data_IF_210110656299
#
_entry.id   IF_210110656299
#
_cell.length_a   1.000
_cell.length_b   1.000
_cell.length_c   1.000
_cell.angle_alpha   90.00
_cell.angle_beta   90.00
_cell.angle_gamma   90.00
#
_symmetry.space_group_name_H-M   'P 1'
#
loop_
_entity.id
_entity.type
_entity.pdbx_description
1 polymer ?
#
# COMPACT_ATOMS: atom_id res chain seq x y z
N UNK A 1 4.15 20.60 3.62
CA UNK A 1 4.40 20.40 4.86
C UNK A 1 3.11 19.05 5.51
N UNK A 2 3.48 18.20 6.11
CA UNK A 2 2.68 17.20 6.49
C UNK A 2 1.45 18.12 7.57
N UNK A 3 0.48 18.11 7.19
CA UNK A 3 0.05 18.72 8.31
C UNK A 3 -1.18 17.27 9.22
N UNK A 4 -0.71 16.37 8.99
CA UNK A 4 -1.69 15.15 9.41
C UNK A 4 -0.58 14.69 10.94
N UNK A 5 -1.16 14.22 11.82
CA UNK A 5 -0.36 13.15 13.33
C UNK A 5 0.44 11.88 12.96
N UNK A 6 0.42 11.82 11.26
CA UNK A 6 0.74 10.42 10.82
C UNK A 6 1.38 10.69 9.40
N UNK A 7 1.33 9.68 8.71
CA UNK A 7 2.31 9.43 7.47
C UNK A 7 1.18 8.34 6.65
N UNK A 8 1.09 9.09 5.33
CA UNK A 8 0.28 7.63 4.29
C UNK A 8 0.90 6.82 3.86
N UNK A 9 1.43 5.78 3.28
CA UNK A 9 2.12 4.74 2.77
C UNK A 9 0.98 3.96 2.08
N UNK A 10 1.74 4.22 0.11
CA UNK A 10 1.30 3.82 -0.21
C UNK A 10 2.09 2.07 -0.67
N UNK A 11 2.01 0.70 -0.48
CA UNK A 11 2.82 -0.31 -1.17
C UNK A 11 2.05 -0.89 -2.42
N UNK A 12 2.82 -1.18 -2.98
CA UNK A 12 2.72 -2.50 -4.09
C UNK A 12 2.33 -3.24 -3.71
N UNK A 13 2.00 -4.53 -4.32
CA UNK A 13 1.58 -5.82 -4.08
C UNK A 13 2.87 -6.77 -4.19
N UNK A 14 2.71 -6.89 -5.84
CA UNK A 14 3.51 -7.82 -6.92
C UNK A 14 5.28 -7.48 -7.26
N UNK A 15 5.54 -8.18 -6.80
CA UNK A 15 7.12 -7.92 -6.60
C UNK A 15 7.79 -7.31 -5.24
N UNK A 16 6.99 -6.57 -4.89
CA UNK A 16 6.93 -5.59 -3.44
C UNK A 16 6.57 -6.35 -2.17
N UNK A 17 5.37 -6.42 -2.22
CA UNK A 17 4.76 -7.36 -0.62
C UNK A 17 4.60 -8.96 -0.96
N UNK A 18 4.75 -9.13 -2.26
CA UNK A 18 4.74 -10.57 -2.33
C UNK A 18 5.50 -11.16 -3.75
N UNK A 19 6.46 -11.54 -3.69
CA UNK A 19 7.46 -12.50 -4.69
C UNK A 19 7.20 -13.38 -5.81
N UNK A 20 5.84 -13.15 -6.39
CA UNK A 20 5.05 -14.48 -7.00
C UNK A 20 5.05 -14.46 -8.95
N UNK A 21 4.82 -15.27 -9.26
CA UNK A 21 4.67 -15.18 -10.72
C UNK A 21 2.75 -14.61 -10.98
N UNK A 22 2.60 -13.48 -11.34
CA UNK A 22 1.21 -13.04 -11.34
C UNK A 22 -0.02 -14.01 -12.27
N UNK A 23 -1.23 -14.56 -12.19
CA UNK A 23 -1.42 -13.97 -10.91
C UNK A 23 -1.31 -15.15 -9.58
N UNK A 24 -0.59 -15.67 -9.53
CA UNK A 24 -0.24 -16.55 -8.42
C UNK A 24 0.01 -16.20 -6.62
N UNK A 25 0.08 -16.48 -5.55
CA UNK A 25 0.75 -16.08 -4.73
C UNK A 25 1.84 -16.84 -4.27
N UNK A 26 2.93 -15.68 -3.89
CA UNK A 26 4.70 -16.25 -3.64
C UNK A 26 4.93 -16.15 -2.11
N UNK A 27 6.48 -15.98 -1.95
CA UNK A 27 7.15 -15.40 -1.19
C UNK A 27 6.55 -14.03 -0.52
N UNK A 28 6.50 -14.01 0.99
CA UNK A 28 5.75 -13.03 1.30
C UNK A 28 7.72 -12.12 1.15
N UNK A 29 8.02 -10.54 1.38
CA UNK A 29 8.66 -10.06 1.81
C UNK A 29 8.76 -10.01 3.31
N UNK A 30 8.98 -10.60 4.12
CA UNK A 30 8.48 -10.81 5.41
C UNK A 30 9.23 -9.35 6.05
N UNK A 31 10.47 -9.07 5.61
CA UNK A 31 10.90 -7.87 6.49
C UNK A 31 10.03 -6.45 5.94
N UNK A 32 9.73 -5.64 4.80
CA UNK A 32 8.85 -5.31 4.57
C UNK A 32 7.43 -5.20 5.45
N UNK A 33 6.99 -6.68 5.00
CA UNK A 33 5.81 -6.33 5.87
C UNK A 33 5.58 -6.66 7.53
N UNK A 34 6.80 -7.28 8.61
CA UNK A 34 7.16 -6.51 9.63
C UNK A 34 7.13 -5.08 9.91
N UNK A 35 8.13 -4.47 8.68
CA UNK A 35 8.16 -2.47 8.93
C UNK A 35 6.40 -2.23 8.54
N UNK A 36 5.40 -2.62 7.46
CA UNK A 36 4.21 -1.99 7.69
C UNK A 36 3.54 -2.02 8.76
N UNK A 37 4.10 -3.46 9.37
CA UNK A 37 2.95 -3.51 10.72
C UNK A 37 3.04 -2.51 12.03
N UNK A 38 4.64 -2.45 12.04
CA UNK A 38 5.41 -1.56 13.23
C UNK A 38 4.59 0.03 12.39
N UNK A 39 4.65 0.36 11.26
CA UNK A 39 4.31 1.37 10.83
C UNK A 39 2.74 2.22 11.58
N UNK A 40 1.60 1.03 11.10
CA UNK A 40 0.44 0.58 11.64
C UNK A 40 0.23 0.92 12.94
N UNK A 41 1.35 0.43 13.79
CA UNK A 41 0.97 0.23 15.60
C UNK A 41 1.47 1.46 15.83
N UNK A 42 2.28 2.43 15.02
CA UNK A 42 2.90 3.73 15.05
C UNK A 42 1.78 4.86 14.82
N UNK A 43 0.43 4.67 14.15
CA UNK A 43 -0.37 5.22 14.07
C UNK A 43 -0.11 5.80 12.50
N UNK A 44 0.52 5.42 11.82
CA UNK A 44 0.43 5.71 10.32
C UNK A 44 -0.36 4.84 9.78
N UNK A 45 -0.66 5.27 8.36
CA UNK A 45 -1.92 4.75 7.26
C UNK A 45 -1.77 4.10 6.60
N UNK A 46 -1.71 2.64 6.18
CA UNK A 46 -1.71 1.94 5.12
C UNK A 46 -2.59 1.57 4.00
N UNK A 47 -2.11 1.88 2.52
CA UNK A 47 -2.90 1.71 1.57
C UNK A 47 -2.49 0.72 0.19
N UNK A 48 -3.04 -0.42 0.17
CA UNK A 48 -2.51 -1.37 -0.35
C UNK A 48 -2.55 -0.90 -1.99
N UNK A 49 -1.66 -0.38 -2.70
CA UNK A 49 -1.56 0.51 -3.97
C UNK A 49 -1.28 -0.84 -5.19
N UNK A 50 -1.99 -1.29 -5.96
CA UNK A 50 -1.93 -2.47 -6.86
C UNK A 50 -2.81 -2.51 -7.76
N UNK A 51 -1.99 -3.28 -9.08
CA UNK A 51 -2.74 -3.18 -9.89
C UNK A 51 -3.73 -4.84 -10.27
N UNK A 52 -4.12 -5.46 -8.93
CA UNK A 52 -4.66 -6.64 -9.01
C UNK A 52 -5.92 -6.36 -8.53
N UNK A 53 -7.03 -6.73 -9.19
CA UNK A 53 -8.75 -6.40 -9.33
C UNK A 53 -9.61 -8.06 -9.24
N UNK A 54 -10.79 -7.53 -8.65
CA UNK A 54 -11.60 -8.67 -8.63
C UNK A 54 -10.93 -9.80 -7.76
N UNK A 55 -11.01 -10.85 -8.24
CA UNK A 55 -10.92 -12.21 -7.56
C UNK A 55 -9.56 -12.28 -7.32
N UNK A 56 -8.60 -11.88 -8.10
CA UNK A 56 -6.74 -11.61 -7.46
C UNK A 56 -6.32 -10.47 -6.89
N UNK A 57 -7.39 -9.18 -6.59
CA UNK A 57 -7.35 -8.78 -5.30
C UNK A 57 -8.06 -9.02 -4.11
N UNK A 58 -9.02 -9.66 -4.09
CA UNK A 58 -9.69 -10.46 -2.93
C UNK A 58 -8.57 -12.05 -2.13
N UNK A 59 -7.55 -12.49 -3.55
CA UNK A 59 -6.58 -13.38 -2.95
C UNK A 59 -5.28 -12.31 -2.24
N UNK A 60 -5.05 -11.48 -2.43
CA UNK A 60 -4.12 -10.49 -2.15
C UNK A 60 -4.43 -9.93 -1.23
N UNK A 61 -5.56 -9.66 -0.89
CA UNK A 61 -5.88 -8.72 0.61
C UNK A 61 -6.12 -9.93 1.36
N UNK A 62 -6.39 -11.20 1.70
CA UNK A 62 -6.55 -12.37 2.24
C UNK A 62 -5.29 -12.46 2.68
N UNK A 63 -4.42 -12.93 1.75
CA UNK A 63 -3.38 -13.20 1.95
C UNK A 63 -2.30 -12.53 2.55
N UNK A 64 -2.58 -10.83 2.48
CA UNK A 64 -1.99 -9.97 3.80
C UNK A 64 -3.18 -10.03 4.89
N UNK A 65 -3.93 -10.50 5.07
CA UNK A 65 -4.16 -10.56 6.28
C UNK A 65 -4.17 -12.04 6.85
N UNK A 66 -3.68 -13.08 6.66
CA UNK A 66 -3.29 -14.28 6.69
C UNK A 66 -1.52 -13.84 7.50
N UNK A 67 -1.16 -13.10 6.99
CA UNK A 67 0.32 -12.37 7.71
C UNK A 67 -0.01 -10.88 8.29
N UNK A 68 -0.67 -11.07 8.99
CA UNK A 68 -1.38 -9.95 10.27
C UNK A 68 -0.93 -8.31 9.56
N UNK A 69 -0.49 -8.30 8.27
CA UNK A 69 -0.93 -6.87 7.34
C UNK A 69 -2.52 -6.30 6.89
N UNK A 70 -2.69 -5.46 7.61
CA UNK A 70 -4.07 -4.87 7.37
C UNK A 70 -4.01 -2.85 6.54
N UNK A 71 -4.90 -2.89 5.96
CA UNK A 71 -4.80 -2.18 5.35
C UNK A 71 -5.82 -0.90 5.54
N UNK A 72 -6.01 0.60 5.70
CA UNK A 72 -7.01 1.41 5.58
C UNK A 72 -7.54 1.96 4.39
N UNK A 73 -7.15 1.68 3.29
CA UNK A 73 -7.85 1.55 2.24
C UNK A 73 -6.76 0.84 1.21
N UNK A 74 -7.28 -0.07 0.37
CA UNK A 74 -7.26 -0.48 -1.22
C UNK A 74 -7.48 -0.14 -1.81
N UNK A 75 -6.70 0.55 -3.18
CA UNK A 75 -6.57 0.85 -4.09
C UNK A 75 -7.44 2.46 -4.08
N UNK A 76 -8.01 2.61 -3.06
CA UNK A 76 -8.29 4.01 -3.09
C UNK A 76 -7.71 5.23 -1.87
N UNK A 77 -8.22 6.14 -1.98
CA UNK A 77 -7.50 7.53 -1.02
C UNK A 77 -8.23 7.29 0.16
N UNK A 78 -7.94 8.20 1.52
CA UNK A 78 -8.63 8.02 2.87
C UNK A 78 -9.36 8.96 2.31
N UNK A 79 -10.74 8.84 3.15
CA UNK A 79 -11.79 9.80 3.11
C UNK A 79 -11.18 11.10 3.31
N UNK A 80 -10.73 11.11 4.38
CA UNK A 80 -10.06 12.72 4.71
C UNK A 80 -9.39 13.27 3.80
N UNK A 81 -8.67 12.78 2.57
CA UNK A 81 -7.88 12.89 1.90
C UNK A 81 -8.59 13.48 0.33
N UNK A 82 -10.15 12.60 0.85
CA UNK A 82 -10.92 13.09 -0.67
C UNK A 82 -11.26 14.14 0.16
N UNK A 83 -12.03 14.19 0.94
CA UNK A 83 -12.55 15.65 1.69
C UNK A 83 -11.30 16.93 1.40
N UNK A 84 -10.08 16.62 1.67
CA UNK A 84 -9.33 18.05 1.43
C UNK A 84 -9.47 18.23 -0.13
N UNK A 85 -9.54 17.56 -0.78
CA UNK A 85 -9.40 17.88 -2.26
C UNK A 85 -10.66 17.89 -3.02
N UNK A 86 -11.50 17.47 -2.24
CA UNK A 86 -13.17 17.72 -2.85
C UNK A 86 -13.68 16.73 -4.16
N UNK A 87 -12.42 15.74 -4.19
CA UNK A 87 -12.66 15.28 -5.00
C UNK A 87 -11.63 13.45 -5.01
N UNK A 88 -12.15 12.24 -5.14
CA UNK A 88 -11.21 11.10 -5.32
C UNK A 88 -10.43 11.14 -6.49
N UNK A 89 -9.48 11.42 -6.24
CA UNK A 89 -8.36 11.03 -7.39
C UNK A 89 -8.07 10.53 -7.70
N UNK A 90 -7.40 9.68 -9.26
CA UNK A 90 -7.22 8.36 -9.92
C UNK A 90 -5.75 7.69 -9.28
N UNK A 91 -4.98 8.74 -8.77
CA UNK A 91 -3.62 8.98 -8.36
C UNK A 91 -4.08 8.76 -6.50
N UNK A 92 -3.48 7.73 -6.01
CA UNK A 92 -3.33 7.77 -4.36
C UNK A 92 -2.53 9.24 -3.89
N UNK A 93 -2.92 9.89 -3.09
CA UNK A 93 -1.93 10.82 -2.59
C UNK A 93 -1.73 10.01 -1.18
N UNK A 94 -0.40 10.31 -0.86
CA UNK A 94 0.25 9.52 0.29
C UNK A 94 1.94 10.27 0.18
N UNK A 95 2.03 9.97 1.72
CA UNK A 95 3.88 10.68 2.14
C UNK A 95 4.69 9.43 1.32
N UNK A 96 4.71 8.51 1.54
CA UNK A 96 5.55 7.15 0.69
C UNK A 96 5.13 6.04 -0.79
N UNK A 97 5.78 6.14 -1.21
CA UNK A 97 5.29 4.80 -1.90
C UNK A 97 6.55 3.86 -1.97
N UNK A 98 5.78 2.64 -1.62
CA UNK A 98 6.97 1.02 -1.50
C UNK A 98 6.32 0.66 -2.61
N UNK A 99 7.14 0.66 -3.80
CA UNK A 99 7.01 -0.09 -5.25
C UNK A 99 8.43 -0.82 -5.68
N UNK A 100 8.28 -1.93 -6.33
CA UNK A 100 9.16 -2.68 -6.94
C UNK A 100 9.98 -1.70 -8.23
N UNK A 101 9.34 -0.87 -8.95
CA UNK A 101 9.14 -0.32 -10.20
C UNK A 101 9.79 1.01 -9.55
N UNK A 102 9.70 1.90 -8.15
CA UNK A 102 9.58 2.99 -8.28
C UNK A 102 11.08 3.68 -8.84
N UNK A 103 10.90 4.77 -9.13
CA UNK A 103 12.46 5.39 -9.58
C UNK A 103 12.37 6.92 -9.61
N UNK A 104 13.18 7.79 -8.54
CA UNK A 104 12.80 8.79 -8.04
C UNK A 104 12.89 9.70 -9.02
N UNK A 105 12.63 11.11 -9.20
CA UNK A 105 13.68 11.81 -10.69
C UNK A 105 14.90 12.08 -10.28
N UNK A 106 15.85 12.34 -9.05
CA UNK A 106 17.15 12.37 -8.67
C UNK A 106 17.88 11.24 -9.04
N UNK A 107 17.78 10.09 -9.13
CA UNK A 107 18.02 9.04 -9.91
C UNK A 107 18.33 8.84 -11.04
N UNK A 108 17.76 9.65 -12.33
CA UNK A 108 17.79 9.75 -13.79
C UNK A 108 19.02 10.93 -13.97
#
# INVERSE_FOLDING_TARGET
MSTTAYQIIAVDFDGTLCYSNWPELGEPNRPLIEYLIDQKKSGNKLILWTCRAGEALEKAVSWCREHQLEFDAINDNLPEIIEMYGNNSRKITCDYYIDDKAVLPEML
#
